data_IF_403915712828
#
_entry.id   IF_403915712828
#
_cell.length_a   1.000
_cell.length_b   1.000
_cell.length_c   1.000
_cell.angle_alpha   90.00
_cell.angle_beta   90.00
_cell.angle_gamma   90.00
#
_symmetry.space_group_name_H-M   'P 1'
#
loop_
_entity.id
_entity.type
_entity.pdbx_description
1 polymer ?
#
# COMPACT_ATOMS: atom_id res chain seq x y z
N UNK A 1 30.10 -9.55 1.48
CA UNK A 1 29.14 -8.55 0.48
C UNK A 1 27.66 -8.81 1.50
N UNK A 2 27.60 -7.35 1.16
CA UNK A 2 26.21 -7.03 2.56
C UNK A 2 25.12 -7.23 1.01
N UNK A 3 23.85 -8.71 1.48
CA UNK A 3 22.51 -8.64 0.94
C UNK A 3 21.98 -7.17 1.63
N UNK A 4 21.55 -5.78 -0.01
CA UNK A 4 20.99 -5.33 0.23
C UNK A 4 19.36 -6.29 0.08
N UNK A 5 18.18 -5.89 0.95
CA UNK A 5 17.31 -6.09 0.36
C UNK A 5 17.09 -5.65 -1.29
N UNK A 6 16.72 -6.92 -2.24
CA UNK A 6 16.35 -6.52 -3.48
C UNK A 6 14.93 -5.83 -3.85
N UNK A 7 14.08 -6.07 -2.63
CA UNK A 7 12.48 -6.20 -2.42
C UNK A 7 12.40 -5.52 -1.29
N UNK A 8 11.70 -3.74 -1.32
CA UNK A 8 11.35 -3.13 0.20
C UNK A 8 9.36 -4.11 0.27
N UNK A 9 8.63 -3.31 1.35
CA UNK A 9 7.86 -3.47 1.38
C UNK A 9 6.55 -1.91 1.78
N UNK A 10 5.46 -2.13 2.06
CA UNK A 10 4.51 -1.51 2.18
C UNK A 10 3.25 -1.18 3.26
N UNK A 11 3.59 -0.67 4.25
CA UNK A 11 2.45 -1.53 5.45
C UNK A 11 1.79 0.00 5.49
N UNK A 12 0.76 0.07 6.14
CA UNK A 12 -0.39 0.91 6.79
C UNK A 12 -1.18 0.57 7.46
N UNK A 13 -2.38 1.52 7.83
CA UNK A 13 -3.53 0.99 8.37
C UNK A 13 -4.54 1.92 8.08
N UNK A 14 -5.60 1.27 7.76
CA UNK A 14 -6.80 1.95 7.28
C UNK A 14 -8.06 2.11 8.47
N UNK A 15 -7.92 3.29 8.82
CA UNK A 15 -9.02 3.90 10.03
C UNK A 15 -10.83 3.15 9.87
N UNK A 16 -10.69 3.08 8.67
CA UNK A 16 -12.19 2.49 8.08
C UNK A 16 -12.51 1.09 7.44
N UNK A 17 -12.09 0.30 7.80
CA UNK A 17 -11.50 -1.33 7.48
C UNK A 17 -13.04 -2.12 6.89
N UNK A 18 -13.89 -0.99 7.66
CA UNK A 18 -15.05 -2.10 7.05
C UNK A 18 -16.05 -1.88 5.80
N UNK A 19 -15.38 -0.33 4.89
CA UNK A 19 -15.60 -0.14 3.87
C UNK A 19 -15.00 -1.50 3.00
N UNK A 20 -14.49 -2.09 3.27
CA UNK A 20 -13.68 -3.37 2.46
C UNK A 20 -12.65 -2.97 1.22
N UNK A 21 -11.67 -1.82 1.69
CA UNK A 21 -10.30 -1.15 1.49
C UNK A 21 -9.85 -1.79 0.67
N UNK A 22 -9.23 -2.06 -0.66
CA UNK A 22 -7.59 -2.60 -1.55
C UNK A 22 -6.98 -2.00 -1.43
N UNK A 23 -5.71 -2.31 -1.60
CA UNK A 23 -4.63 -1.26 -1.83
C UNK A 23 -3.89 -2.00 -2.97
N UNK A 24 -3.46 -0.80 -3.37
CA UNK A 24 -3.06 -1.47 -4.69
C UNK A 24 -1.23 -0.64 -5.08
N UNK A 25 -0.30 -1.29 -5.16
CA UNK A 25 0.91 -1.09 -5.89
C UNK A 25 0.95 -0.83 -7.43
N UNK A 26 0.98 0.56 -7.67
CA UNK A 26 1.33 1.08 -9.22
C UNK A 26 2.37 1.69 -9.48
N UNK A 27 3.09 1.18 -10.45
CA UNK A 27 4.52 1.38 -10.87
C UNK A 27 3.72 1.86 -12.64
N UNK A 28 4.55 2.87 -12.89
CA UNK A 28 4.69 3.30 -14.37
C UNK A 28 3.26 3.60 -14.98
N UNK A 29 2.19 3.48 -13.74
CA UNK A 29 0.44 3.62 -14.18
C UNK A 29 0.52 1.81 -14.22
N UNK A 30 1.00 1.14 -14.16
CA UNK A 30 0.75 -0.35 -14.05
C UNK A 30 0.87 -0.94 -12.66
N UNK A 31 -0.69 -1.36 -12.64
CA UNK A 31 -0.52 -2.48 -11.09
C UNK A 31 0.27 -3.27 -10.80
N UNK A 32 1.30 -2.86 -10.03
CA UNK A 32 1.83 -4.40 -9.48
C UNK A 32 1.87 -5.50 -8.78
N UNK A 33 1.27 -4.95 -7.72
CA UNK A 33 0.58 -6.13 -6.48
C UNK A 33 -0.83 -5.58 -6.13
N UNK A 34 -1.49 -6.09 -5.37
CA UNK A 34 -2.85 -5.51 -4.47
C UNK A 34 -2.84 -6.51 -3.88
N UNK A 35 -3.23 -6.19 -1.79
CA UNK A 35 -3.35 -6.98 -0.85
C UNK A 35 -4.64 -6.07 -0.25
N UNK A 36 -5.69 -6.94 0.13
CA UNK A 36 -7.12 -6.58 0.70
C UNK A 36 -6.63 -5.89 1.49
N UNK A 37 -7.02 -4.92 2.90
CA UNK A 37 -6.60 -4.78 4.25
C UNK A 37 -7.38 -5.91 4.83
N UNK A 38 -6.95 -6.39 6.63
CA UNK A 38 -6.99 -7.13 7.55
C UNK A 38 -8.79 -6.56 8.37
N UNK A 39 -10.03 -7.07 8.14
CA UNK A 39 -10.63 -6.13 8.68
C UNK A 39 -10.94 -5.91 10.23
N UNK A 40 -9.89 -6.81 10.88
CA UNK A 40 -10.72 -6.21 12.23
C UNK A 40 -9.58 -5.01 13.20
N UNK A 41 -8.22 -5.50 12.13
CA UNK A 41 -7.34 -4.43 12.60
C UNK A 41 -7.12 -2.95 11.72
N UNK A 42 -7.34 -3.37 10.31
CA UNK A 42 -7.37 -2.53 9.33
C UNK A 42 -6.01 -2.59 8.37
N UNK A 43 -5.13 -3.19 9.17
CA UNK A 43 -3.62 -3.17 8.59
C UNK A 43 -3.56 -3.80 7.25
N UNK A 44 -2.74 -3.25 6.58
CA UNK A 44 -2.17 -3.91 4.85
C UNK A 44 -0.92 -3.80 4.90
N UNK A 45 -0.48 -4.88 4.24
CA UNK A 45 1.29 -4.56 3.38
C UNK A 45 1.48 -5.64 2.23
N UNK A 46 1.94 -4.37 1.86
CA UNK A 46 2.61 -4.54 -0.26
C UNK A 46 4.12 -5.20 0.29
N UNK A 47 4.28 -6.53 -0.28
CA UNK A 47 5.47 -7.21 -0.33
C UNK A 47 6.35 -6.98 -1.43
N UNK A 48 7.16 -7.90 -1.52
CA UNK A 48 8.05 -7.54 -2.77
C UNK A 48 8.18 -7.21 -3.40
N UNK A 49 8.17 -5.80 -3.38
CA UNK A 49 8.12 -4.36 -4.45
C UNK A 49 9.89 -4.66 -4.94
N UNK A 50 9.92 -4.73 -6.05
CA UNK A 50 11.39 -3.91 -6.73
C UNK A 50 11.80 -2.71 -6.31
N UNK A 51 12.54 -2.16 -6.35
CA UNK A 51 13.64 -0.80 -6.14
C UNK A 51 13.26 -0.02 -7.13
N UNK A 52 12.22 0.59 -7.13
CA UNK A 52 11.38 1.08 -7.82
C UNK A 52 10.25 2.58 -7.20
N UNK A 53 10.07 3.52 -7.78
CA UNK A 53 8.70 4.23 -7.01
C UNK A 53 7.59 3.88 -7.68
N UNK A 54 6.91 3.95 -6.75
CA UNK A 54 5.43 3.25 -6.97
C UNK A 54 4.36 4.77 -6.27
N UNK A 55 2.88 4.26 -6.86
CA UNK A 55 1.75 5.10 -6.33
C UNK A 55 1.55 4.06 -5.36
N UNK A 56 0.70 4.28 -4.22
CA UNK A 56 0.09 3.58 -3.50
C UNK A 56 -1.49 3.65 -3.69
N UNK A 57 -1.73 3.17 -4.14
CA UNK A 57 -3.69 3.81 -4.37
C UNK A 57 -4.42 3.37 -3.07
N UNK A 58 -5.09 3.29 -2.20
CA UNK A 58 -6.42 2.41 -1.22
C UNK A 58 -7.40 2.75 -1.87
N UNK A 59 -8.43 2.36 -2.24
CA UNK A 59 -9.37 2.23 -2.71
C UNK A 59 -10.57 1.63 -2.21
N UNK A 60 -11.66 1.80 -1.64
CA UNK A 60 -12.69 1.47 -1.05
C UNK A 60 -14.02 0.77 -2.01
N UNK A 61 -14.60 0.43 -1.66
CA UNK A 61 -15.96 0.09 -2.10
C UNK A 61 -17.21 1.45 -2.32
N UNK A 62 -16.75 2.31 -1.99
CA UNK A 62 -17.41 3.55 -2.18
C UNK A 62 -16.70 4.55 -3.16
N UNK A 63 -15.74 3.85 -4.07
CA UNK A 63 -15.00 4.78 -4.70
C UNK A 63 -14.05 5.78 -4.20
N UNK A 64 -13.28 5.93 -2.96
CA UNK A 64 -12.95 6.32 -2.11
C UNK A 64 -11.52 6.15 -2.16
N UNK A 65 -10.47 7.16 -2.62
CA UNK A 65 -9.08 6.90 -2.85
C UNK A 65 -8.08 7.46 -2.39
N UNK A 66 -7.00 7.28 -1.70
CA UNK A 66 -6.23 8.11 -1.46
C UNK A 66 -4.34 7.46 -2.16
N UNK A 67 -3.78 8.24 -2.83
CA UNK A 67 -2.20 8.29 -3.56
C UNK A 67 -1.52 8.46 -3.27
N UNK A 68 -0.20 7.77 -2.44
CA UNK A 68 0.92 7.86 -2.01
C UNK A 68 2.32 7.45 -2.62
N UNK A 69 3.08 8.46 -3.00
CA UNK A 69 4.31 8.07 -3.53
C UNK A 69 4.98 7.97 -2.61
N UNK A 70 5.94 6.39 -2.70
CA UNK A 70 6.83 5.44 -1.83
C UNK A 70 7.81 5.59 -2.78
N UNK A 71 9.39 5.54 -2.55
CA UNK A 71 10.54 5.02 -2.76
C UNK A 71 10.74 3.98 -2.22
N UNK A 72 10.66 2.25 -2.93
CA UNK A 72 11.22 1.01 -2.86
C UNK A 72 12.42 0.98 -2.44
N UNK A 73 13.04 0.13 -2.03
CA UNK A 73 14.44 -0.48 -0.82
C UNK A 73 14.09 -0.55 0.34
N UNK A 74 13.52 0.05 0.83
CA UNK A 74 13.25 -0.31 2.67
C UNK A 74 11.78 -0.80 3.00
N UNK A 75 11.74 -0.81 3.93
CA UNK A 75 9.82 -0.59 4.80
C UNK A 75 9.54 0.61 4.99
N UNK A 76 8.78 1.00 4.39
CA UNK A 76 7.48 2.12 4.07
C UNK A 76 6.42 1.83 4.61
N UNK A 77 6.38 2.28 6.21
CA UNK A 77 5.12 2.68 6.57
C UNK A 77 4.18 3.81 6.19
N UNK A 78 3.23 3.93 5.99
CA UNK A 78 2.73 5.22 5.36
C UNK A 78 1.77 5.50 7.00
N UNK A 79 1.75 5.07 7.52
CA UNK A 79 0.77 5.25 9.20
C UNK A 79 -0.84 4.98 9.10
N UNK A 80 -1.56 5.80 9.14
CA UNK A 80 -2.99 5.81 9.35
C UNK A 80 -3.59 6.52 8.10
N UNK A 81 -4.48 5.94 7.53
CA UNK A 81 -4.87 6.06 6.27
C UNK A 81 -6.70 6.29 6.49
N UNK A 82 -7.20 7.82 6.52
CA UNK A 82 -8.87 7.70 6.77
C UNK A 82 -9.35 7.93 5.32
N UNK A 83 -10.12 6.96 4.36
CA UNK A 83 -11.19 7.28 3.72
C UNK A 83 -11.89 8.21 3.72
N UNK A 84 -11.65 9.30 3.09
CA UNK A 84 -13.10 10.59 3.75
C UNK A 84 -13.30 10.72 1.87
N UNK A 85 -14.24 11.35 2.19
CA UNK A 85 -15.61 11.68 0.68
C UNK A 85 -14.71 13.28 0.41
#
# INVERSE_FOLDING_TARGET
MISTALTGSISGLVTNPEHLPTAFAIADGDRVTSTPFEQDSGEFRLAFLPEVLYTVSVRDTLDQSEEVTVKSGEDNHLGSITLTE
#
